data_IF_824807426126
#
_entry.id   IF_824807426126
#
_cell.length_a   1.000
_cell.length_b   1.000
_cell.length_c   1.000
_cell.angle_alpha   90.00
_cell.angle_beta   90.00
_cell.angle_gamma   90.00
#
_symmetry.space_group_name_H-M   'P 1'
#
loop_
_entity.id
_entity.type
_entity.pdbx_description
1 polymer ?
#
# COMPACT_ATOMS: atom_id res chain seq x y z
N UNK A 1 -7.60 2.10 -4.41
CA UNK A 1 -7.08 1.55 -3.35
C UNK A 1 -6.29 0.30 -3.38
N UNK A 2 -5.28 0.43 -2.84
CA UNK A 2 -4.21 -1.09 -3.07
C UNK A 2 -3.76 -1.62 -2.13
N UNK A 3 -3.46 -2.87 -2.22
CA UNK A 3 -2.32 -3.42 -1.17
C UNK A 3 -1.42 -4.37 -1.81
N UNK A 4 -0.55 -4.65 -0.68
CA UNK A 4 0.88 -5.45 -1.31
C UNK A 4 1.17 -6.71 0.20
N UNK A 5 2.26 -7.30 -0.61
CA UNK A 5 2.34 -8.04 0.45
C UNK A 5 4.04 -8.47 0.73
N UNK A 6 4.49 -7.90 2.07
CA UNK A 6 6.28 -8.15 1.99
C UNK A 6 6.47 -9.47 1.63
N UNK A 7 7.72 -9.79 0.98
CA UNK A 7 8.44 -10.56 1.80
C UNK A 7 8.59 -10.87 3.48
N UNK A 8 8.97 -11.73 3.53
CA UNK A 8 9.20 -12.16 5.13
C UNK A 8 10.56 -11.50 5.33
N UNK A 9 9.94 -10.72 6.88
CA UNK A 9 10.81 -9.85 7.25
C UNK A 9 10.88 -8.45 7.02
N UNK A 10 10.36 -7.89 5.85
CA UNK A 10 10.70 -7.07 4.65
C UNK A 10 9.45 -5.85 5.31
N UNK A 11 8.83 -5.87 6.01
CA UNK A 11 7.55 -5.42 6.44
C UNK A 11 7.67 -3.98 6.47
N UNK A 12 8.68 -3.43 7.35
CA UNK A 12 9.09 -2.04 7.64
C UNK A 12 9.85 -1.48 6.78
N UNK A 13 11.17 -2.37 5.90
CA UNK A 13 11.56 -1.68 4.61
C UNK A 13 10.54 -1.09 3.57
N UNK A 14 9.25 -2.10 3.37
CA UNK A 14 8.01 -1.64 2.84
C UNK A 14 7.61 -0.85 3.04
N UNK A 15 6.99 -0.50 4.09
CA UNK A 15 6.21 0.90 4.63
C UNK A 15 7.09 1.92 4.38
N UNK A 16 8.64 1.67 4.36
CA UNK A 16 9.51 2.75 4.06
C UNK A 16 9.68 3.40 2.46
N UNK A 17 9.56 2.08 2.20
CA UNK A 17 9.12 2.10 0.39
C UNK A 17 7.98 3.26 0.26
N UNK A 18 7.02 2.50 0.41
CA UNK A 18 5.52 2.49 0.01
C UNK A 18 5.64 4.12 0.52
N UNK A 19 6.07 4.71 1.74
CA UNK A 19 5.49 6.14 2.32
C UNK A 19 6.46 6.80 1.91
N UNK A 20 7.57 6.64 0.75
CA UNK A 20 8.52 7.40 0.25
C UNK A 20 7.97 7.84 -1.58
N UNK A 21 7.14 6.64 -2.14
CA UNK A 21 6.81 6.60 -3.11
C UNK A 21 5.68 6.83 -3.61
N UNK A 22 4.57 6.84 -2.70
CA UNK A 22 3.27 6.94 -2.41
C UNK A 22 3.05 8.11 -2.86
N UNK A 23 1.60 8.65 -3.46
CA UNK A 23 0.95 10.10 -3.40
C UNK A 23 1.45 10.36 -1.89
N UNK A 24 1.38 11.68 -2.24
CA UNK A 24 1.89 12.41 -0.66
C UNK A 24 0.19 12.40 0.51
N UNK A 25 -0.85 12.48 -0.64
CA UNK A 25 -2.14 12.48 0.33
C UNK A 25 -3.09 10.99 0.44
N UNK A 26 -1.78 10.30 -0.12
CA UNK A 26 -2.58 8.66 0.52
C UNK A 26 -2.15 8.49 2.00
N UNK A 27 -3.31 7.72 2.19
CA UNK A 27 -3.39 6.96 3.35
C UNK A 27 -2.64 5.31 3.85
N UNK A 28 -1.39 5.12 4.31
CA UNK A 28 -1.03 4.08 4.40
C UNK A 28 -0.90 3.20 5.68
N UNK A 29 -1.64 1.91 5.54
CA UNK A 29 -1.91 1.13 6.93
C UNK A 29 -0.97 -0.07 6.35
N UNK A 30 -0.33 -0.65 8.02
CA UNK A 30 0.31 -1.95 7.53
C UNK A 30 -0.04 -2.70 8.55
N UNK A 31 -0.64 -3.92 8.21
CA UNK A 31 -0.84 -5.26 8.69
C UNK A 31 -0.28 -5.67 10.54
N UNK A 32 -1.42 -5.64 11.35
CA UNK A 32 -1.20 -5.79 13.01
C UNK A 32 -1.19 -7.59 13.24
N UNK A 33 -1.63 -8.46 12.02
CA UNK A 33 -1.33 -9.71 12.08
C UNK A 33 -0.67 -10.50 11.71
N UNK A 34 -0.88 -12.20 11.34
CA UNK A 34 0.14 -12.55 10.94
C UNK A 34 0.43 -12.95 9.02
N UNK A 35 0.02 -12.14 7.94
CA UNK A 35 0.41 -12.03 7.21
C UNK A 35 0.84 -10.32 7.00
N UNK A 36 2.13 -9.99 6.59
CA UNK A 36 2.52 -8.80 6.36
C UNK A 36 2.35 -8.06 4.95
N UNK A 37 1.55 -6.82 5.26
CA UNK A 37 0.89 -6.59 4.12
C UNK A 37 0.53 -4.92 4.37
N UNK A 38 0.45 -4.24 3.35
CA UNK A 38 0.75 -2.67 3.04
C UNK A 38 -0.71 -2.42 2.44
N UNK A 39 -1.54 -1.85 3.22
CA UNK A 39 -2.99 -1.54 2.52
C UNK A 39 -2.60 0.49 1.89
N UNK A 40 -2.92 0.67 1.01
CA UNK A 40 -2.97 2.13 0.68
C UNK A 40 -4.20 2.66 0.06
N UNK A 41 -4.64 3.80 0.92
CA UNK A 41 -5.97 4.41 0.09
C UNK A 41 -5.18 5.67 -0.37
N UNK A 42 -5.15 5.43 -2.00
CA UNK A 42 -4.37 6.67 -2.68
C UNK A 42 -5.43 7.30 -3.51
N UNK A 43 -5.72 8.47 -3.22
CA UNK A 43 -6.91 9.40 -3.80
C UNK A 43 -6.58 9.42 -5.74
N UNK A 44 -5.55 9.35 -6.03
CA UNK A 44 -5.08 9.23 -7.61
C UNK A 44 -5.39 8.11 -8.21
N UNK A 45 -5.34 6.57 -7.74
CA UNK A 45 -5.87 5.07 -7.88
C UNK A 45 -4.42 4.69 -8.70
N UNK A 46 -3.22 5.63 -8.82
CA UNK A 46 -1.90 5.48 -9.97
C UNK A 46 -1.34 3.74 -9.42
N UNK A 47 -1.52 3.76 -8.20
CA UNK A 47 -1.10 2.66 -7.52
C UNK A 47 0.39 3.09 -7.28
N UNK A 48 1.50 1.94 -7.37
CA UNK A 48 2.87 2.15 -7.15
C UNK A 48 3.32 0.83 -7.94
N UNK A 49 4.13 2.06 -9.42
CA UNK A 49 5.21 1.69 -9.73
C UNK A 49 6.17 0.53 -9.82
N UNK A 50 6.82 -0.19 -9.54
CA UNK A 50 8.47 -0.67 -10.08
C UNK A 50 8.51 -1.18 -8.71
N UNK A 51 8.04 -1.73 -7.72
CA UNK A 51 8.60 -1.83 -6.22
C UNK A 51 9.21 -3.07 -6.25
N UNK A 52 10.66 -3.16 -5.57
CA UNK A 52 11.70 -3.63 -5.62
C UNK A 52 11.00 -5.15 -5.61
N UNK A 53 11.71 -6.17 -5.98
CA UNK A 53 11.24 -7.58 -6.19
C UNK A 53 11.58 -8.23 -4.94
N UNK A 54 12.41 -8.15 -4.44
CA UNK A 54 12.92 -8.64 -2.70
C UNK A 54 11.72 -8.04 -1.25
N UNK A 55 11.94 -6.84 -2.09
CA UNK A 55 10.70 -6.23 -0.81
C UNK A 55 9.41 -7.08 -1.03
N UNK A 56 8.68 -7.79 -2.08
CA UNK A 56 7.47 -7.99 -2.37
C UNK A 56 7.41 -9.64 -2.09
N UNK A 57 5.81 -10.69 -1.44
CA UNK A 57 5.72 -12.05 -1.49
C UNK A 57 4.93 -11.96 -2.42
N UNK A 58 4.15 -10.52 -2.91
CA UNK A 58 2.88 -10.52 -4.06
C UNK A 58 2.72 -9.32 -4.67
N UNK A 59 2.99 -8.45 -5.88
CA UNK A 59 2.37 -8.15 -6.25
C UNK A 59 1.87 -6.81 -5.69
N UNK A 60 1.50 -5.73 -5.65
CA UNK A 60 0.31 -4.39 -5.93
C UNK A 60 -0.71 -4.95 -6.62
N UNK A 61 -2.27 -5.27 -5.99
CA UNK A 61 -3.41 -5.54 -6.25
C UNK A 61 -4.65 -4.35 -6.11
N UNK A 62 -4.65 -3.73 -7.04
CA UNK A 62 -5.20 -2.07 -7.33
C UNK A 62 -7.22 -2.68 -7.11
N UNK A 63 -7.68 -1.82 -6.29
CA UNK A 63 -9.18 -1.60 -6.77
C UNK A 63 -9.69 -0.68 -6.59
N UNK A 64 -10.74 -0.44 -7.77
CA UNK A 64 -11.29 1.14 -7.47
C UNK A 64 -12.28 1.32 -6.64
N UNK A 65 -12.35 2.57 -6.02
CA UNK A 65 -12.78 3.05 -4.62
C UNK A 65 -13.45 4.16 -5.34
N UNK A 66 -14.75 4.34 -4.57
CA UNK A 66 -15.32 6.11 -4.93
C UNK A 66 -15.18 6.77 -3.60
N UNK A 67 -14.80 8.00 -2.93
CA UNK A 67 -14.96 8.54 -2.10
C UNK A 67 -16.37 8.75 -1.44
N UNK A 68 -16.69 8.80 -0.41
CA UNK A 68 -18.15 8.96 -0.15
C UNK A 68 -18.27 10.11 0.51
N UNK A 69 -18.79 11.11 0.37
CA UNK A 69 -18.55 12.06 1.02
C UNK A 69 -19.72 12.00 2.41
N UNK A 70 -19.51 11.99 3.85
CA UNK A 70 -19.52 12.39 4.60
C UNK A 70 -20.20 13.85 5.08
N UNK A 71 -21.97 14.11 5.32
CA UNK A 71 -22.46 15.09 5.35
C UNK A 71 -21.69 15.96 6.48
N UNK A 72 -21.39 16.68 6.84
CA UNK A 72 -20.63 17.79 7.59
C UNK A 72 -22.07 17.79 9.32
#
# INVERSE_FOLDING_TARGET
>A
MWELRAAKGRLDDLVAYVSAHADPDAQVFRSSGAEPRVVVIDPTGQGLPDVPPELIARPPHAWPFDPVARGT
#
